data_IF_308844249639
#
_entry.id   IF_308844249639
#
_cell.length_a   1.000
_cell.length_b   1.000
_cell.length_c   1.000
_cell.angle_alpha   90.00
_cell.angle_beta   90.00
_cell.angle_gamma   90.00
#
_symmetry.space_group_name_H-M   'P 1'
#
loop_
_entity.id
_entity.type
_entity.pdbx_description
1 polymer ?
#
# COMPACT_ATOMS: atom_id res chain seq x y z
N UNK A 1 -24.78 25.30 -29.76
CA UNK A 1 -25.12 24.57 -28.26
C UNK A 1 -24.75 23.35 -27.86
N UNK A 2 -23.23 23.31 -28.03
CA UNK A 2 -23.07 21.57 -27.45
C UNK A 2 -23.12 21.36 -26.12
N UNK A 3 -24.03 20.51 -25.90
CA UNK A 3 -24.35 19.83 -24.18
C UNK A 3 -22.85 19.03 -24.03
N UNK A 4 -21.93 19.61 -23.71
CA UNK A 4 -20.50 18.59 -22.65
C UNK A 4 -21.14 17.84 -22.16
N UNK A 5 -21.50 16.55 -22.54
CA UNK A 5 -21.85 15.29 -21.42
C UNK A 5 -20.85 15.39 -20.66
N UNK A 6 -21.12 16.03 -19.21
CA UNK A 6 -20.41 15.69 -18.02
C UNK A 6 -20.39 14.33 -17.90
N UNK A 7 -19.03 13.49 -18.06
CA UNK A 7 -19.23 12.43 -17.67
C UNK A 7 -18.39 12.45 -16.61
N UNK A 8 -19.42 12.26 -15.94
CA UNK A 8 -19.42 11.54 -14.26
C UNK A 8 -18.31 10.66 -13.59
N UNK A 9 -17.59 10.87 -13.81
CA UNK A 9 -16.18 10.18 -13.27
C UNK A 9 -16.89 9.20 -12.06
N UNK A 10 -16.38 8.08 -12.36
CA UNK A 10 -16.87 7.03 -11.50
C UNK A 10 -16.33 7.55 -10.26
N UNK A 11 -16.70 6.47 -9.46
CA UNK A 11 -16.62 6.65 -8.08
C UNK A 11 -15.31 5.49 -7.92
N UNK A 12 -14.52 5.76 -6.88
CA UNK A 12 -13.53 4.71 -6.84
C UNK A 12 -14.07 3.61 -6.06
N UNK A 13 -13.40 2.64 -5.94
CA UNK A 13 -14.29 0.91 -5.77
C UNK A 13 -13.54 0.46 -4.91
N UNK A 14 -14.06 -0.39 -3.30
CA UNK A 14 -13.24 -1.13 -2.93
C UNK A 14 -13.99 -2.71 -3.53
N UNK A 15 -12.57 -3.53 -3.88
CA UNK A 15 -12.24 -4.49 -4.37
C UNK A 15 -12.87 -5.68 -2.77
N UNK A 16 -13.71 -6.60 -3.66
CA UNK A 16 -14.36 -8.06 -3.09
C UNK A 16 -12.45 -8.71 -2.51
N UNK A 17 -13.06 -9.83 -1.58
CA UNK A 17 -11.80 -10.32 -1.73
C UNK A 17 -11.27 -11.21 -2.47
N UNK A 18 -12.57 -11.51 -2.96
CA UNK A 18 -12.74 -13.19 -4.36
C UNK A 18 -11.98 -11.99 -5.88
N UNK A 19 -12.23 -10.84 -5.61
CA UNK A 19 -12.32 -10.01 -6.81
C UNK A 19 -10.61 -9.45 -6.84
N UNK A 20 -10.41 -8.99 -5.86
CA UNK A 20 -8.83 -9.06 -5.55
C UNK A 20 -7.72 -10.56 -5.12
N UNK A 21 -8.54 -11.83 -4.99
CA UNK A 21 -7.78 -12.83 -5.25
C UNK A 21 -7.00 -13.42 -6.42
N UNK A 22 -8.55 -12.76 -7.73
CA UNK A 22 -8.36 -13.46 -8.84
C UNK A 22 -7.10 -12.76 -9.58
N UNK A 23 -7.43 -11.16 -9.24
CA UNK A 23 -5.84 -10.15 -9.86
C UNK A 23 -4.86 -10.84 -9.36
N UNK A 24 -4.89 -11.09 -7.91
CA UNK A 24 -3.07 -11.33 -7.40
C UNK A 24 -3.09 -13.09 -8.31
N UNK A 25 -3.96 -13.80 -8.87
CA UNK A 25 -3.57 -14.79 -9.23
C UNK A 25 -3.14 -14.52 -10.38
N UNK A 26 -3.85 -13.76 -11.19
CA UNK A 26 -3.55 -13.28 -12.60
C UNK A 26 -1.61 -12.84 -13.03
N UNK A 27 -1.41 -11.90 -11.86
CA UNK A 27 -0.42 -10.81 -11.82
C UNK A 27 1.02 -11.70 -11.32
N UNK A 28 0.69 -12.96 -10.26
CA UNK A 28 1.86 -13.28 -9.12
C UNK A 28 1.33 -14.56 -9.25
N UNK A 29 0.49 -15.42 -10.19
CA UNK A 29 0.46 -16.97 -10.08
C UNK A 29 0.70 -17.50 -8.36
N UNK A 30 1.06 -18.68 -8.46
CA UNK A 30 1.35 -19.25 -7.16
C UNK A 30 2.28 -18.47 -6.34
N UNK A 31 2.83 -17.79 -6.65
CA UNK A 31 3.39 -17.08 -5.24
C UNK A 31 2.06 -16.01 -4.35
N UNK A 32 1.29 -15.76 -5.08
CA UNK A 32 0.56 -14.85 -4.16
C UNK A 32 -0.19 -15.80 -2.45
N UNK A 33 -0.13 -16.75 -2.79
CA UNK A 33 -0.58 -17.35 -1.01
C UNK A 33 0.12 -17.81 -0.46
N UNK A 34 1.39 -17.36 -0.73
CA UNK A 34 3.06 -17.90 -0.08
C UNK A 34 3.75 -16.84 0.51
N UNK A 35 2.92 -15.29 0.08
CA UNK A 35 3.49 -13.80 1.22
C UNK A 35 2.45 -13.80 1.90
N UNK A 36 3.18 -13.20 3.02
CA UNK A 36 2.98 -12.75 4.18
C UNK A 36 3.42 -11.55 4.93
N UNK A 37 2.79 -10.85 5.44
CA UNK A 37 3.73 -9.66 6.67
C UNK A 37 4.38 -10.38 7.73
N UNK A 38 5.51 -10.18 8.24
CA UNK A 38 6.16 -10.77 9.28
C UNK A 38 6.53 -10.40 9.92
N UNK A 39 7.28 -10.62 11.37
CA UNK A 39 8.37 -9.24 12.35
C UNK A 39 9.08 -9.55 11.96
N UNK A 40 10.48 -8.93 11.75
CA UNK A 40 11.67 -8.37 11.16
C UNK A 40 12.62 -9.84 11.82
N UNK A 41 12.20 -9.81 13.02
CA UNK A 41 13.03 -11.28 13.83
C UNK A 41 12.73 -12.26 13.89
N UNK A 42 11.62 -12.61 12.78
CA UNK A 42 11.31 -13.80 12.95
C UNK A 42 10.16 -14.88 13.78
N UNK A 43 9.82 -13.95 14.91
CA UNK A 43 9.08 -14.55 15.90
C UNK A 43 7.77 -14.70 15.55
N UNK A 44 6.93 -15.98 15.97
CA UNK A 44 5.87 -16.27 15.55
C UNK A 44 4.93 -15.26 16.54
N UNK A 45 3.62 -14.77 15.99
CA UNK A 45 2.76 -13.69 16.94
C UNK A 45 1.85 -13.83 16.17
N UNK A 46 0.70 -13.19 17.32
CA UNK A 46 -0.34 -13.18 17.31
C UNK A 46 -1.29 -11.85 16.68
N UNK A 47 -0.30 -11.17 16.26
CA UNK A 47 -0.47 -9.32 16.04
C UNK A 47 1.09 -9.48 15.89
N UNK A 48 1.08 -8.10 14.53
CA UNK A 48 2.44 -8.04 14.13
C UNK A 48 2.55 -6.58 14.92
N UNK A 49 3.98 -6.58 15.40
CA UNK A 49 4.95 -5.41 15.99
C UNK A 49 4.78 -4.12 15.69
N UNK A 50 3.77 -3.66 14.86
CA UNK A 50 3.13 -2.48 13.99
C UNK A 50 3.54 -1.36 15.32
N UNK A 51 3.99 -0.13 14.81
CA UNK A 51 4.44 1.25 15.23
C UNK A 51 4.20 2.13 14.26
N UNK A 52 3.05 2.74 14.19
CA UNK A 52 2.50 3.68 13.66
C UNK A 52 3.36 4.56 14.02
N UNK A 53 3.60 5.19 15.10
CA UNK A 53 4.54 6.23 15.16
C UNK A 53 6.29 6.70 14.59
N UNK A 54 6.20 5.03 14.46
CA UNK A 54 7.90 4.79 13.62
C UNK A 54 7.91 5.07 12.08
N UNK A 55 6.69 3.95 11.87
CA UNK A 55 6.19 4.36 10.38
C UNK A 55 6.06 5.73 10.07
N UNK A 56 5.37 6.68 10.51
CA UNK A 56 5.31 7.88 10.53
C UNK A 56 5.84 9.01 10.10
N UNK A 57 7.03 8.87 11.68
CA UNK A 57 8.26 9.74 11.45
C UNK A 57 9.04 9.64 10.27
N UNK A 58 9.32 8.31 9.53
CA UNK A 58 9.57 7.67 8.11
C UNK A 58 9.06 8.57 7.01
N UNK A 59 8.07 8.38 6.95
CA UNK A 59 7.05 9.01 5.87
C UNK A 59 6.89 10.33 5.61
N UNK A 60 6.96 10.97 6.89
CA UNK A 60 7.47 12.48 7.10
C UNK A 60 8.40 12.88 6.94
N UNK A 61 9.38 12.38 7.02
CA UNK A 61 10.57 12.50 7.11
C UNK A 61 11.39 12.58 5.26
N UNK A 62 11.38 11.20 4.82
CA UNK A 62 11.18 11.23 3.13
C UNK A 62 10.86 11.73 2.24
N UNK A 63 8.89 11.97 2.83
CA UNK A 63 8.20 12.38 1.53
C UNK A 63 8.62 13.95 1.68
N UNK A 64 8.83 14.70 2.53
CA UNK A 64 9.11 16.54 2.49
C UNK A 64 10.29 16.94 2.10
N UNK A 65 11.14 15.77 1.67
CA UNK A 65 12.60 16.17 1.46
C UNK A 65 12.66 15.96 -0.41
N UNK A 66 11.77 15.29 -1.10
CA UNK A 66 12.01 15.17 -3.04
C UNK A 66 10.65 13.70 -2.72
N UNK A 67 10.39 12.61 -2.37
CA UNK A 67 10.01 11.63 -2.23
C UNK A 67 11.87 11.43 -2.12
N UNK A 68 11.39 10.21 -1.09
CA UNK A 68 13.47 9.49 -1.22
C UNK A 68 12.86 8.01 -0.37
N UNK A 69 14.05 7.22 -0.16
CA UNK A 69 13.82 6.56 1.19
C UNK A 69 15.47 6.53 1.26
N UNK A 70 15.26 5.37 2.96
CA UNK A 70 16.79 5.07 3.30
C UNK A 70 17.75 4.12 2.76
N UNK A 71 17.38 3.40 1.43
CA UNK A 71 17.75 2.57 0.58
C UNK A 71 19.40 2.89 0.39
N UNK A 72 20.87 2.44 0.29
CA UNK A 72 22.11 2.97 0.51
C UNK A 72 22.27 2.60 -1.17
N UNK A 73 21.15 1.76 -1.65
CA UNK A 73 21.51 1.40 -3.32
C UNK A 73 21.61 2.51 -4.44
N UNK A 74 20.73 3.44 -4.13
CA UNK A 74 20.18 4.68 -4.51
C UNK A 74 19.00 4.27 -5.67
N UNK A 75 18.79 3.55 -5.64
CA UNK A 75 17.96 2.30 -6.96
C UNK A 75 16.86 2.72 -6.58
N UNK A 76 15.83 2.95 -7.22
CA UNK A 76 14.16 3.33 -7.10
C UNK A 76 13.50 4.26 -6.26
N UNK A 77 14.52 4.97 -6.56
CA UNK A 77 14.18 6.34 -4.93
C UNK A 77 13.01 7.44 -5.71
N UNK A 78 12.02 6.65 -6.17
CA UNK A 78 10.71 7.35 -6.46
C UNK A 78 9.53 6.24 -6.44
N UNK A 79 9.87 5.15 -6.41
CA UNK A 79 9.42 3.76 -6.07
C UNK A 79 7.86 3.59 -4.97
N UNK A 80 6.95 3.74 -5.05
CA UNK A 80 5.84 4.07 -3.92
C UNK A 80 5.86 2.49 -3.07
N UNK A 81 6.23 1.53 -3.58
CA UNK A 81 6.00 -0.34 -3.14
C UNK A 81 7.55 0.32 -1.73
N UNK A 82 8.52 0.69 -2.77
CA UNK A 82 9.92 0.75 -2.14
C UNK A 82 9.60 1.85 -0.60
N UNK A 83 9.04 2.91 -0.81
CA UNK A 83 8.36 3.68 0.44
C UNK A 83 7.85 3.45 1.62
N UNK A 84 6.67 2.72 0.95
CA UNK A 84 6.15 1.92 1.70
C UNK A 84 6.61 0.94 2.76
N UNK A 85 7.03 0.03 2.25
CA UNK A 85 8.12 -1.52 2.53
C UNK A 85 8.86 -1.10 3.73
N UNK A 86 9.58 0.38 3.62
CA UNK A 86 10.56 1.05 4.42
C UNK A 86 9.86 1.76 5.71
N UNK A 87 8.25 2.22 5.57
CA UNK A 87 7.74 2.64 6.45
C UNK A 87 7.37 1.77 7.42
N UNK A 88 7.36 0.32 6.74
CA UNK A 88 6.80 -0.88 7.45
C UNK A 88 7.98 -1.44 8.51
N UNK A 89 9.28 -1.65 7.92
CA UNK A 89 10.57 -1.94 8.26
C UNK A 89 10.79 -1.14 9.60
N UNK A 90 10.84 0.05 9.69
CA UNK A 90 10.72 1.27 11.36
C UNK A 90 9.73 0.64 12.34
N UNK A 91 8.61 -0.32 11.73
CA UNK A 91 7.78 -1.09 12.74
C UNK A 91 8.29 -2.53 12.97
N UNK A 92 9.17 -2.71 12.32
CA UNK A 92 10.09 -4.23 12.29
C UNK A 92 9.32 -5.29 11.16
N UNK A 93 8.24 -4.67 10.39
CA UNK A 93 7.31 -5.77 9.50
C UNK A 93 8.05 -5.57 8.43
N UNK A 94 8.64 -7.07 7.57
CA UNK A 94 8.72 -7.24 6.08
C UNK A 94 7.50 -8.04 5.50
N UNK A 95 8.10 -8.14 3.99
CA UNK A 95 6.72 -9.33 3.19
C UNK A 95 8.23 -10.55 3.44
N UNK A 96 7.35 -11.99 4.11
CA UNK A 96 8.35 -13.30 3.37
C UNK A 96 8.49 -13.16 2.20
N UNK A 97 9.95 -13.54 1.85
CA UNK A 97 9.94 -14.60 0.16
C UNK A 97 9.78 -13.24 -0.67
N UNK A 98 9.99 -12.56 -0.84
CA UNK A 98 9.52 -11.14 -2.13
C UNK A 98 10.24 -11.68 -3.31
N UNK A 99 10.21 -11.74 -4.73
CA UNK A 99 11.49 -12.15 -5.40
C UNK A 99 11.78 -11.43 -5.46
N UNK A 100 11.88 -9.97 -5.31
CA UNK A 100 12.92 -9.40 -5.07
C UNK A 100 12.84 -8.06 -3.92
N UNK A 101 14.11 -7.73 -3.24
CA UNK A 101 14.29 -6.82 -2.65
C UNK A 101 15.60 -5.99 -2.69
N UNK A 102 14.90 -4.84 -1.91
CA UNK A 102 16.43 -3.67 -2.20
C UNK A 102 17.55 -4.16 -1.20
N UNK A 103 18.27 -3.34 -0.78
CA UNK A 103 19.63 -3.70 0.26
C UNK A 103 19.20 -3.60 1.46
N UNK A 104 18.32 -3.42 1.89
CA UNK A 104 17.97 -3.35 2.99
C UNK A 104 16.51 -4.88 3.06
N UNK A 105 16.58 -4.98 2.55
CA UNK A 105 15.65 -6.22 3.00
C UNK A 105 13.87 -6.37 2.64
N UNK A 106 13.30 -5.11 2.16
CA UNK A 106 12.37 -4.77 1.89
C UNK A 106 11.86 -4.83 0.86
N UNK A 107 10.41 -5.56 0.03
CA UNK A 107 9.75 -5.84 -1.38
C UNK A 107 9.90 -4.47 -1.71
N UNK A 108 9.99 -4.29 -3.26
CA UNK A 108 10.00 -3.04 -4.01
C UNK A 108 8.76 -3.74 -5.37
N UNK A 109 8.31 -4.66 -4.92
CA UNK A 109 6.60 -4.88 -5.68
C UNK A 109 5.72 -4.77 -5.33
N UNK A 110 4.81 -3.96 -5.74
CA UNK A 110 3.48 -3.73 -4.95
C UNK A 110 2.19 -4.66 -5.25
N UNK A 111 2.83 -6.02 -6.00
CA UNK A 111 1.55 -7.05 -6.29
C UNK A 111 1.82 -7.81 -4.88
N UNK A 112 3.18 -8.19 -4.76
CA UNK A 112 3.69 -8.84 -3.54
C UNK A 112 3.44 -8.32 -2.28
N UNK A 113 3.61 -6.78 -1.89
CA UNK A 113 3.39 -6.34 -0.94
C UNK A 113 1.55 -6.38 -0.82
N UNK A 114 0.83 -6.50 -1.34
CA UNK A 114 -0.46 -6.76 -1.50
C UNK A 114 -0.81 -7.37 -0.62
N UNK A 115 -0.37 -8.69 -2.01
CA UNK A 115 -0.66 -10.21 -1.83
C UNK A 115 -0.19 -10.26 -0.15
N UNK A 116 0.96 -9.67 0.45
CA UNK A 116 0.89 -9.92 1.68
C UNK A 116 0.28 -9.36 2.90
N UNK A 117 0.09 -8.08 3.08
CA UNK A 117 -1.63 -7.43 3.34
C UNK A 117 -2.64 -8.37 3.27
N UNK A 118 -3.12 -9.37 2.27
CA UNK A 118 -3.99 -9.62 2.20
C UNK A 118 -4.20 -11.14 2.81
N UNK A 119 -3.15 -12.04 3.01
CA UNK A 119 -2.86 -12.98 3.92
C UNK A 119 -2.04 -12.58 5.19
N UNK A 120 -2.16 -11.58 5.91
CA UNK A 120 -1.70 -10.89 6.98
C UNK A 120 -3.35 -10.69 7.73
N UNK A 121 -4.04 -10.51 6.82
CA UNK A 121 -5.10 -9.83 7.42
C UNK A 121 -6.11 -11.25 7.39
N UNK A 122 -5.60 -12.85 6.76
CA UNK A 122 -6.36 -13.73 7.63
C UNK A 122 -5.47 -14.57 8.85
N UNK A 123 -4.39 -13.77 8.66
CA UNK A 123 -3.19 -14.84 9.83
C UNK A 123 -3.31 -13.80 11.24
N UNK A 124 -3.42 -12.78 11.08
CA UNK A 124 -3.55 -11.28 12.46
C UNK A 124 -4.50 -10.96 12.90
N UNK A 125 -4.61 -11.12 14.02
CA UNK A 125 -5.46 -10.53 14.57
C UNK A 125 -5.98 -9.02 14.47
N UNK A 126 -4.87 -7.75 14.19
CA UNK A 126 -4.32 -6.75 14.35
C UNK A 126 -4.41 -5.96 12.84
N UNK A 127 -4.55 -7.07 11.88
CA UNK A 127 -4.53 -6.46 10.34
C UNK A 127 -5.86 -6.76 10.29
N UNK A 128 -6.62 -5.78 9.13
CA UNK A 128 -7.70 -5.53 8.87
C UNK A 128 -8.05 -4.99 7.74
N UNK A 129 -8.93 -5.78 6.44
CA UNK A 129 -9.43 -4.93 5.97
C UNK A 129 -10.82 -3.58 6.11
N UNK A 130 -10.45 -2.94 5.11
CA UNK A 130 -11.19 -1.88 4.94
C UNK A 130 -12.20 -2.03 4.25
N UNK A 131 -13.46 -2.55 3.89
CA UNK A 131 -14.52 -2.91 3.06
C UNK A 131 -15.15 -1.32 2.53
N UNK A 132 -15.41 -0.47 3.29
CA UNK A 132 -15.85 1.00 3.38
C UNK A 132 -15.22 2.27 3.54
N UNK A 133 -14.61 3.31 2.60
CA UNK A 133 -13.47 4.28 2.35
C UNK A 133 -13.96 5.15 3.86
N UNK A 134 -15.62 5.23 4.00
CA UNK A 134 -15.88 5.97 4.87
C UNK A 134 -15.15 6.03 6.33
N UNK A 135 -14.67 4.83 6.39
CA UNK A 135 -14.02 3.80 7.68
C UNK A 135 -12.51 4.44 7.33
N UNK A 136 -12.07 4.37 6.79
CA UNK A 136 -10.49 4.90 6.59
C UNK A 136 -10.15 5.95 7.56
N UNK A 137 -8.61 5.91 7.53
CA UNK A 137 -8.01 6.92 8.68
C UNK A 137 -6.60 7.00 8.16
N UNK A 138 -5.76 7.99 8.41
CA UNK A 138 -4.67 8.39 8.72
C UNK A 138 -4.28 6.79 9.34
N UNK A 139 -2.97 6.09 8.43
CA UNK A 139 -2.09 5.15 8.68
C UNK A 139 -2.08 3.83 7.71
N UNK A 140 -3.84 4.03 7.17
CA UNK A 140 -3.97 2.76 6.75
C UNK A 140 -3.17 2.51 5.46
N UNK A 141 -2.89 1.58 4.99
CA UNK A 141 -2.44 0.92 3.57
C UNK A 141 -3.54 0.87 2.14
N UNK A 142 -3.22 2.07 1.79
CA UNK A 142 -4.38 2.15 -0.21
C UNK A 142 -3.49 1.24 -1.26
N UNK A 143 -4.17 0.66 -1.87
CA UNK A 143 -3.29 -0.28 -3.35
C UNK A 143 -4.17 -0.04 -4.19
N UNK A 144 -3.67 0.77 -5.42
CA UNK A 144 -5.01 1.15 -6.26
C UNK A 144 -4.34 -0.13 -7.59
N UNK A 145 -5.05 -1.53 -7.76
CA UNK A 145 -5.14 -2.61 -8.02
C UNK A 145 -5.33 -2.63 -9.36
N UNK A 146 -6.32 -1.22 -9.37
CA UNK A 146 -6.66 -0.91 -10.92
C UNK A 146 -5.25 -1.02 -12.08
N UNK A 147 -4.10 -0.47 -11.38
CA UNK A 147 -3.02 -0.50 -11.67
C UNK A 147 -1.70 -1.31 -11.98
N UNK A 148 -2.28 -2.45 -11.32
CA UNK A 148 -1.21 -3.75 -11.00
C UNK A 148 -1.13 -4.14 -12.70
N UNK A 149 0.33 -4.28 -12.79
CA UNK A 149 1.00 -4.69 -14.32
C UNK A 149 1.51 -3.57 -15.06
N UNK A 150 0.92 -2.16 -14.55
CA UNK A 150 1.54 -1.34 -15.47
C UNK A 150 3.04 -0.47 -15.07
N UNK A 151 3.60 0.27 -15.79
CA UNK A 151 4.55 1.23 -14.95
C UNK A 151 4.79 1.83 -13.86
N UNK A 152 3.06 1.77 -13.45
CA UNK A 152 2.98 3.12 -12.16
C UNK A 152 2.10 2.32 -11.35
N UNK A 153 2.33 0.89 -11.11
CA UNK A 153 1.71 0.30 -9.58
C UNK A 153 2.20 1.14 -8.37
N UNK A 154 0.81 1.23 -8.10
CA UNK A 154 0.53 2.32 -7.11
C UNK A 154 0.29 1.56 -5.37
N UNK A 155 0.88 1.79 -4.67
CA UNK A 155 0.38 2.00 -3.29
C UNK A 155 1.08 3.42 -2.15
N UNK A 156 -0.25 3.89 -1.77
CA UNK A 156 0.14 4.66 -0.46
C UNK A 156 -0.28 4.70 0.47
N UNK A 157 0.24 5.61 1.61
CA UNK A 157 -0.51 5.27 3.05
C UNK A 157 -1.15 6.51 2.90
N UNK A 158 -2.62 6.65 3.63
CA UNK A 158 -3.43 7.61 3.85
C UNK A 158 -3.19 8.17 4.55
N UNK A 159 -3.13 9.30 4.58
CA UNK A 159 -2.96 10.97 5.62
C UNK A 159 -4.10 11.29 6.11
N UNK A 160 -5.01 10.71 6.37
CA UNK A 160 -6.75 10.99 6.53
C UNK A 160 -7.80 10.24 5.80
N UNK A 161 -9.16 10.59 6.08
CA UNK A 161 -10.04 9.55 5.34
C UNK A 161 -10.01 10.22 3.97
N UNK A 162 -9.91 8.87 3.41
CA UNK A 162 -10.36 9.01 1.62
C UNK A 162 -11.66 8.78 1.22
N UNK A 163 -12.23 9.61 0.33
CA UNK A 163 -13.51 9.70 -0.57
C UNK A 163 -13.85 8.71 -1.65
N UNK A 164 -15.09 9.01 -2.07
CA UNK A 164 -15.07 8.32 -3.21
C UNK A 164 -14.70 8.71 -4.74
N UNK A 165 -13.98 10.03 -4.13
CA UNK A 165 -12.94 11.00 -5.48
C UNK A 165 -11.60 10.87 -5.23
N UNK A 166 -10.85 10.22 -4.11
CA UNK A 166 -9.68 10.15 -3.25
C UNK A 166 -9.95 10.92 -2.29
N UNK A 167 -8.86 10.94 -1.56
CA UNK A 167 -7.90 11.54 0.03
C UNK A 167 -6.55 12.29 -0.36
N UNK A 168 -6.42 12.57 0.79
CA UNK A 168 -5.27 13.09 1.07
C UNK A 168 -4.11 11.70 1.60
N UNK A 169 -2.97 11.75 0.96
CA UNK A 169 -2.02 10.45 0.72
C UNK A 169 -0.45 10.69 1.59
N UNK A 170 0.24 10.03 1.72
CA UNK A 170 1.67 10.11 1.92
C UNK A 170 1.97 9.32 0.95
N UNK A 171 2.58 9.81 -0.30
CA UNK A 171 2.92 9.16 -1.85
C UNK A 171 4.59 9.87 -2.18
N UNK A 172 5.03 9.13 -2.35
CA UNK A 172 6.37 9.41 -2.48
C UNK A 172 6.79 9.76 -4.42
N UNK A 173 5.84 8.89 -5.59
CA UNK A 173 6.10 9.36 -6.59
C UNK A 173 5.95 10.77 -7.47
N UNK A 174 5.20 11.36 -6.42
CA UNK A 174 4.67 12.79 -6.64
C UNK A 174 5.28 13.51 -5.43
N UNK A 175 5.75 13.33 -4.33
CA UNK A 175 6.13 14.15 -3.08
C UNK A 175 4.66 14.38 -2.54
N UNK A 176 4.07 13.50 -2.28
CA UNK A 176 2.12 13.66 -2.40
C UNK A 176 2.44 13.62 -0.50
N UNK A 177 2.81 14.98 0.40
CA UNK A 177 3.06 14.79 1.75
C UNK A 177 1.32 15.20 2.82
N UNK A 178 0.81 14.57 2.26
CA UNK A 178 -0.78 14.73 2.57
C UNK A 178 -1.13 15.68 1.82
N UNK A 179 -0.87 15.35 0.46
CA UNK A 179 -1.52 15.95 -0.63
C UNK A 179 -2.56 15.05 -1.33
N UNK A 180 -3.75 15.64 -1.81
CA UNK A 180 -5.11 15.16 -2.08
C UNK A 180 -4.40 14.14 -3.78
N UNK A 181 -4.79 13.27 -3.42
CA UNK A 181 -4.92 12.26 -5.11
C UNK A 181 -6.16 12.07 -5.24
N UNK A 182 -6.56 12.00 -6.59
CA UNK A 182 -7.43 11.69 -7.63
C UNK A 182 -7.46 10.30 -7.93
N UNK A 183 -8.70 9.83 -7.01
CA UNK A 183 -8.60 7.75 -7.19
C UNK A 183 -10.04 7.52 -7.88
N UNK A 184 -10.93 8.22 -8.30
CA UNK A 184 -12.36 8.85 -9.18
C UNK A 184 -11.64 7.16 -10.21
N UNK A 185 -12.94 6.31 -10.42
CA UNK A 185 -13.05 5.05 -11.30
C UNK A 185 -11.74 4.13 -10.96
N UNK A 186 -11.00 4.26 -9.83
CA UNK A 186 -9.83 3.31 -9.51
C UNK A 186 -10.56 1.92 -8.76
N UNK A 187 -9.91 0.83 -9.03
CA UNK A 187 -10.70 -0.06 -8.03
C UNK A 187 -9.33 -0.40 -6.62
N UNK A 188 -9.64 -0.18 -5.74
CA UNK A 188 -8.98 -0.32 -4.62
C UNK A 188 -9.17 -1.12 -3.45
N UNK A 189 -7.98 -1.99 -3.17
CA UNK A 189 -7.98 -2.19 -1.71
C UNK A 189 -7.13 -1.54 -0.47
N UNK A 190 -8.16 -1.82 0.92
CA UNK A 190 -7.34 -1.04 1.67
C UNK A 190 -7.02 -1.90 2.99
N UNK A 191 -6.22 -1.43 3.87
CA UNK A 191 -5.74 -2.32 5.13
C UNK A 191 -5.48 -1.50 6.41
N UNK A 192 -6.00 -1.87 7.49
CA UNK A 192 -5.44 -1.42 8.82
C UNK A 192 -4.59 -2.25 9.40
N UNK A 193 -3.38 -1.98 10.03
CA UNK A 193 -2.94 -2.52 11.39
C UNK A 193 -2.69 -1.91 12.20
N UNK A 194 -3.38 -2.32 13.64
CA UNK A 194 -3.88 -1.82 14.92
C UNK A 194 -2.56 -2.09 15.41
#
# INVERSE_FOLDING_TARGET
METKDKRRLKAATVLTDSEFSRRLSAEIGSLAPNLLLIPRDGTDVTKLPFDWPSARKYYAEYCSRGGGNDCPDHEFPLDCTHFVAHGLSKSKILVNLPSTTCANGVCIRVTELAAAFKNAAGKYSNVKPITDLSKTKEGDFCFVVSWFGLSKDHVMVLAGPVSASGGKVWGHTNHRCGEPVDLSGQSLVVYRVE
#
